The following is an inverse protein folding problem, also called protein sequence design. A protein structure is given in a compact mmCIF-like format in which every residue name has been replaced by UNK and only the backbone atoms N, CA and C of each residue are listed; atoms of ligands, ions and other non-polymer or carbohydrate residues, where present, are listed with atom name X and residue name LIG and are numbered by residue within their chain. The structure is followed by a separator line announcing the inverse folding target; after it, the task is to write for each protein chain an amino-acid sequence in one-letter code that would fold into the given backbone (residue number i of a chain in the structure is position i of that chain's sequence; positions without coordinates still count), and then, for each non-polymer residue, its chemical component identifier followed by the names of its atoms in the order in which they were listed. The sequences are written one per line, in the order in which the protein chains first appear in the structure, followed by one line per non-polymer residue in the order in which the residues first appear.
data_IF_498943545062
#
_entry.id   IF_498943545062
#
_cell.length_a   1.000
_cell.length_b   1.000
_cell.length_c   1.000
_cell.angle_alpha   90.00
_cell.angle_beta   90.00
_cell.angle_gamma   90.00
#
_symmetry.space_group_name_H-M   'P 1'
#
loop_
_entity.id
_entity.type
_entity.pdbx_description
1 polymer ?
#
# COMPACT_ATOMS: atom_id res chain seq x y z
N UNK A 1 -30.60 -21.34 9.86
CA UNK A 1 -29.43 -21.15 9.50
C UNK A 1 -28.45 -20.67 8.73
N UNK A 2 -28.47 -20.96 7.44
CA UNK A 2 -28.12 -20.30 6.40
C UNK A 2 -28.14 -18.98 6.07
N UNK A 3 -29.94 -18.46 6.63
CA UNK A 3 -30.47 -17.06 6.28
C UNK A 3 -29.71 -16.11 7.20
N UNK A 4 -29.36 -16.63 8.19
CA UNK A 4 -28.72 -15.87 9.39
C UNK A 4 -27.09 -15.28 8.81
N UNK A 5 -26.50 -16.45 8.45
CA UNK A 5 -25.15 -16.21 7.90
C UNK A 5 -25.10 -15.39 6.76
N UNK A 6 -25.74 -15.81 5.85
CA UNK A 6 -26.05 -14.86 4.76
C UNK A 6 -26.27 -13.29 5.09
N UNK A 7 -26.64 -12.87 5.88
CA UNK A 7 -27.39 -11.62 6.70
C UNK A 7 -25.83 -11.02 7.42
N UNK A 8 -25.15 -11.85 8.21
CA UNK A 8 -24.11 -11.40 8.54
C UNK A 8 -22.60 -10.97 7.70
N UNK A 9 -22.88 -11.82 6.93
CA UNK A 9 -21.96 -11.94 5.89
C UNK A 9 -21.82 -10.78 4.88
N UNK A 10 -23.08 -10.44 4.41
CA UNK A 10 -23.74 -8.94 3.76
C UNK A 10 -23.24 -8.04 5.04
N UNK A 11 -23.54 -7.45 5.95
CA UNK A 11 -23.52 -6.36 6.86
C UNK A 11 -21.80 -6.83 6.96
N UNK A 12 -21.17 -7.27 7.68
CA UNK A 12 -19.88 -7.50 8.27
C UNK A 12 -18.76 -7.32 6.39
N UNK A 13 -19.24 -7.18 5.16
CA UNK A 13 -18.99 -7.18 4.02
C UNK A 13 -18.87 -5.59 3.80
N UNK A 14 -19.98 -5.01 3.73
CA UNK A 14 -20.39 -3.47 3.93
C UNK A 14 -19.61 -2.74 4.95
N UNK A 15 -19.75 -3.27 5.75
CA UNK A 15 -18.58 -2.28 6.87
C UNK A 15 -16.99 -2.64 6.21
N UNK A 16 -16.71 -3.53 5.68
CA UNK A 16 -15.04 -3.38 5.20
C UNK A 16 -14.61 -2.57 4.16
N UNK A 17 -16.20 -2.70 3.17
CA UNK A 17 -15.78 -1.82 2.53
C UNK A 17 -15.79 -0.55 2.49
N UNK A 18 -16.61 0.14 3.13
CA UNK A 18 -17.11 1.32 3.76
C UNK A 18 -15.77 1.84 4.60
N UNK A 19 -15.08 0.86 5.11
CA UNK A 19 -13.87 1.25 5.86
C UNK A 19 -12.59 1.32 5.29
N UNK A 20 -12.46 0.62 4.29
CA UNK A 20 -11.97 0.17 2.77
C UNK A 20 -11.54 1.12 2.20
N UNK A 21 -12.94 1.85 1.61
CA UNK A 21 -12.56 3.36 0.86
C UNK A 21 -12.37 4.33 1.83
N UNK A 22 -12.47 4.43 3.27
CA UNK A 22 -12.45 6.01 3.77
C UNK A 22 -10.78 5.50 4.54
N UNK A 23 -10.20 4.74 4.72
CA UNK A 23 -8.78 4.73 5.44
C UNK A 23 -7.77 5.48 4.19
N UNK A 24 -7.72 4.82 3.38
CA UNK A 24 -6.90 5.60 2.09
C UNK A 24 -6.81 7.26 2.70
N UNK A 25 -8.13 7.76 2.66
CA UNK A 25 -8.04 9.40 3.19
C UNK A 25 -7.40 9.69 3.77
N UNK A 26 -8.12 8.96 5.32
CA UNK A 26 -7.28 9.07 6.26
C UNK A 26 -5.53 8.85 6.60
N UNK A 27 -5.03 7.72 5.99
CA UNK A 27 -3.71 7.29 5.31
C UNK A 27 -2.97 8.88 4.54
N UNK A 28 -3.89 9.66 3.79
CA UNK A 28 -3.28 10.83 2.76
C UNK A 28 -2.75 11.72 3.83
N UNK A 29 -4.22 12.02 4.60
CA UNK A 29 -3.88 13.04 5.72
C UNK A 29 -2.87 12.90 6.74
N UNK A 30 -2.71 12.09 7.28
CA UNK A 30 -0.97 11.18 7.90
C UNK A 30 -0.12 11.51 7.07
N UNK A 31 0.44 11.02 5.84
CA UNK A 31 0.83 11.52 5.23
C UNK A 31 1.46 13.25 5.01
N UNK A 32 0.40 13.84 5.03
CA UNK A 32 0.63 15.46 4.82
C UNK A 32 1.05 16.08 5.89
N UNK A 33 0.36 15.42 7.42
CA UNK A 33 1.32 15.26 8.96
C UNK A 33 2.65 14.88 8.80
N UNK A 34 2.85 14.21 8.21
CA UNK A 34 4.10 13.32 8.45
C UNK A 34 5.04 14.39 7.59
N UNK A 35 4.55 14.74 6.36
CA UNK A 35 5.43 15.27 5.54
C UNK A 35 5.57 16.92 6.15
N UNK A 36 4.41 17.34 7.09
CA UNK A 36 5.25 18.67 7.73
C UNK A 36 6.08 18.78 8.73
N UNK A 37 6.27 17.55 9.69
CA UNK A 37 7.01 17.06 11.00
C UNK A 37 8.70 17.18 10.37
N UNK A 38 8.13 16.19 8.70
CA UNK A 38 9.54 16.22 8.30
C UNK A 38 10.51 17.89 8.07
N UNK A 39 9.56 18.57 7.52
CA UNK A 39 10.02 19.92 6.91
C UNK A 39 10.50 21.11 8.18
N UNK A 40 9.83 20.57 9.25
CA UNK A 40 10.37 21.47 10.53
C UNK A 40 11.86 21.13 10.54
N UNK A 41 12.32 19.57 10.60
CA UNK A 41 13.54 19.81 10.87
C UNK A 41 14.86 19.35 9.43
N UNK A 42 13.58 19.01 8.18
CA UNK A 42 14.85 18.58 7.05
C UNK A 42 15.13 16.98 7.36
N UNK A 43 15.14 16.38 6.13
CA UNK A 43 15.86 14.94 5.92
C UNK A 43 17.27 15.00 6.50
N UNK A 44 17.44 13.47 6.86
CA UNK A 44 18.75 13.27 7.61
C UNK A 44 19.77 12.91 6.35
N UNK A 45 21.08 12.67 6.52
CA UNK A 45 21.73 12.25 5.86
C UNK A 45 22.53 10.67 6.31
N UNK A 46 23.08 10.06 4.98
CA UNK A 46 23.88 8.93 5.46
C UNK A 46 25.24 8.73 6.82
N UNK A 47 25.73 10.10 6.93
CA UNK A 47 26.54 9.86 7.82
C UNK A 47 26.31 10.95 8.89
N UNK A 48 24.82 11.03 8.98
CA UNK A 48 24.12 11.11 10.64
C UNK A 48 24.69 12.83 11.41
N UNK A 49 25.47 13.62 10.52
CA UNK A 49 25.96 14.58 10.56
C UNK A 49 25.07 15.97 10.34
N UNK A 50 25.06 17.16 10.81
CA UNK A 50 24.40 18.10 10.33
C UNK A 50 24.51 18.33 8.57
N UNK A 51 23.18 18.72 8.12
CA UNK A 51 23.54 18.61 6.66
C UNK A 51 23.14 19.51 6.42
N UNK A 52 23.16 20.86 7.14
CA UNK A 52 23.20 22.66 7.02
C UNK A 52 24.22 23.05 6.15
N UNK A 53 25.40 22.44 6.19
CA UNK A 53 26.38 23.12 5.55
C UNK A 53 26.42 22.58 4.10
N UNK A 54 26.03 21.37 3.68
CA UNK A 54 25.60 20.82 2.23
C UNK A 54 24.55 20.71 1.71
N UNK A 55 23.55 21.83 1.71
CA UNK A 55 22.34 21.58 1.09
C UNK A 55 22.01 21.97 -0.07
N UNK A 56 21.57 21.36 -0.94
CA UNK A 56 21.16 21.25 -2.33
C UNK A 56 19.37 21.66 -2.47
N UNK A 57 18.99 22.56 -3.71
CA UNK A 57 17.47 22.69 -3.91
C UNK A 57 17.25 20.94 -4.44
N UNK A 58 15.96 20.99 -4.22
CA UNK A 58 14.60 19.74 -4.18
C UNK A 58 14.88 19.74 -6.06
N UNK A 59 14.58 20.83 -6.71
CA UNK A 59 14.36 20.87 -7.98
C UNK A 59 16.00 21.82 -8.29
N UNK A 60 16.72 21.16 -9.37
CA UNK A 60 16.11 19.75 -10.36
C UNK A 60 16.75 18.75 -9.48
N UNK A 61 17.59 18.53 -8.58
CA UNK A 61 18.33 17.12 -8.37
C UNK A 61 17.54 16.04 -7.94
N UNK A 62 16.65 16.01 -7.09
CA UNK A 62 16.04 14.95 -6.19
C UNK A 62 15.04 14.85 -7.31
N UNK A 63 14.62 15.63 -8.08
CA UNK A 63 13.51 15.58 -8.66
C UNK A 63 13.82 14.86 -9.73
N UNK A 64 14.94 14.49 -10.84
CA UNK A 64 15.15 13.66 -11.63
C UNK A 64 15.78 12.56 -11.27
N UNK A 65 16.15 12.65 -9.54
CA UNK A 65 16.77 10.96 -8.98
C UNK A 65 15.59 10.57 -8.72
N UNK A 66 14.16 11.11 -8.21
CA UNK A 66 13.33 10.22 -8.08
C UNK A 66 12.32 10.08 -9.45
N UNK A 67 12.64 10.97 -10.20
CA UNK A 67 11.79 10.57 -11.71
C UNK A 67 12.39 8.73 -12.18
N UNK A 68 13.63 8.76 -11.96
CA UNK A 68 14.38 7.50 -12.64
C UNK A 68 14.04 6.59 -11.45
N UNK A 69 13.86 6.26 -10.35
CA UNK A 69 12.95 5.67 -9.68
C UNK A 69 11.96 4.97 -9.51
N UNK A 70 10.99 5.81 -9.80
CA UNK A 70 9.76 5.99 -10.19
C UNK A 70 9.63 5.00 -11.71
N UNK A 71 10.46 4.89 -12.47
CA UNK A 71 10.56 4.41 -14.27
C UNK A 71 10.95 3.13 -13.59
N UNK A 72 11.78 2.69 -12.92
CA UNK A 72 12.51 1.45 -12.41
C UNK A 72 11.16 0.59 -12.05
N UNK A 73 10.59 1.72 -10.46
CA UNK A 73 9.58 0.45 -10.23
C UNK A 73 8.66 0.16 -11.24
N UNK A 74 8.43 1.15 -12.00
CA UNK A 74 6.84 0.73 -13.17
C UNK A 74 7.35 -0.12 -14.22
N UNK A 75 8.76 0.04 -14.33
CA UNK A 75 9.37 -1.77 -15.19
C UNK A 75 8.58 -2.70 -14.49
N UNK A 76 9.27 -2.72 -13.12
CA UNK A 76 9.01 -3.88 -11.77
C UNK A 76 7.43 -4.81 -11.73
N UNK A 77 7.04 -2.79 -11.75
CA UNK A 77 5.17 -3.48 -11.15
C UNK A 77 4.76 -3.88 -12.86
N UNK A 78 5.11 -3.35 -14.26
CA UNK A 78 4.26 -3.51 -15.27
C UNK A 78 4.67 -5.53 -15.54
N UNK A 79 6.17 -5.35 -15.00
CA UNK A 79 6.72 -7.02 -15.15
C UNK A 79 5.58 -8.14 -14.69
N UNK A 80 4.94 -7.62 -13.78
CA UNK A 80 3.84 -8.28 -12.38
C UNK A 80 2.46 -8.25 -13.03
N UNK A 81 2.38 -7.24 -13.46
CA UNK A 81 0.67 -6.63 -14.12
C UNK A 81 0.62 -7.68 -15.66
N UNK A 82 1.76 -7.36 -15.98
CA UNK A 82 1.29 -8.08 -17.46
C UNK A 82 1.79 -9.42 -17.63
N UNK A 83 2.97 -9.73 -16.80
CA UNK A 83 3.56 -11.36 -17.31
C UNK A 83 3.38 -12.43 -16.06
N UNK A 84 3.27 -11.85 -14.94
CA UNK A 84 2.93 -12.38 -13.54
C UNK A 84 2.22 -12.57 -12.99
N UNK A 85 0.75 -12.38 -13.03
CA UNK A 85 -0.25 -11.02 -12.04
C UNK A 85 -0.65 -12.28 -11.18
N UNK A 86 -0.30 -13.43 -11.19
CA UNK A 86 -1.13 -14.03 -9.75
C UNK A 86 0.19 -15.06 -9.06
N UNK A 87 1.39 -14.40 -9.37
CA UNK A 87 2.33 -15.04 -8.66
C UNK A 87 2.65 -14.19 -7.45
N UNK A 88 2.14 -13.38 -6.76
CA UNK A 88 2.12 -13.10 -5.32
C UNK A 88 0.48 -12.94 -4.79
N UNK A 89 -0.38 -13.83 -5.30
CA UNK A 89 -1.72 -14.43 -4.55
C UNK A 89 -2.07 -15.55 -4.42
N UNK A 90 -2.58 -15.82 -3.78
CA UNK A 90 -3.08 -17.40 -3.25
C UNK A 90 -4.49 -17.95 -4.31
N UNK A 91 -3.94 -19.13 -4.87
CA UNK A 91 -5.00 -19.41 -5.71
C UNK A 91 -6.63 -20.18 -5.69
N UNK A 92 -6.71 -20.05 -4.17
CA UNK A 92 -7.88 -20.04 -3.43
C UNK A 92 -8.26 -19.03 -3.70
N UNK A 93 -8.32 -18.27 -3.39
CA UNK A 93 -8.86 -16.92 -3.79
C UNK A 93 -10.03 -16.94 -5.06
N UNK A 94 -10.04 -17.62 -5.88
CA UNK A 94 -11.06 -17.69 -7.49
C UNK A 94 -11.61 -18.59 -7.01
N UNK A 95 -11.82 -19.53 -6.00
CA UNK A 95 -12.83 -20.14 -5.41
C UNK A 95 -13.64 -19.20 -4.50
N UNK A 96 -15.37 -19.35 -4.65
CA UNK A 96 -15.64 -18.40 -3.88
C UNK A 96 -15.92 -19.13 -2.08
N UNK A 97 -15.90 -17.82 -1.44
CA UNK A 97 -16.05 -18.40 -0.21
C UNK A 97 -16.98 -19.06 0.26
N UNK A 98 -16.66 -19.97 1.00
CA UNK A 98 -17.76 -21.22 1.82
C UNK A 98 -17.78 -20.96 3.05
N UNK A 99 -18.54 -20.50 3.54
CA UNK A 99 -19.08 -20.15 5.09
C UNK A 99 -18.28 -21.72 6.13
N UNK A 100 -19.05 -22.60 5.46
CA UNK A 100 -19.24 -24.24 6.03
C UNK A 100 -17.64 -24.73 6.03
N UNK A 101 -17.14 -24.19 4.99
CA UNK A 101 -15.68 -25.19 4.84
C UNK A 101 -14.02 -24.17 5.14
N UNK A 102 -13.69 -24.26 5.28
CA UNK A 102 -12.21 -24.04 5.54
C UNK A 102 -11.09 -24.49 4.40
N UNK A 103 -10.41 -23.91 3.68
CA UNK A 103 -9.22 -24.28 2.86
C UNK A 103 -8.63 -25.32 3.54
N UNK A 104 -7.36 -26.29 3.58
CA UNK A 104 -6.65 -27.03 4.48
C UNK A 104 -5.31 -26.49 3.98
N UNK A 105 -5.40 -25.23 2.88
CA UNK A 105 -4.34 -24.10 2.37
C UNK A 105 -4.10 -22.75 2.61
N UNK A 106 -5.08 -22.71 3.71
CA UNK A 106 -5.16 -20.83 4.71
C UNK A 106 -4.02 -20.12 4.90
N UNK A 107 -3.62 -19.38 4.35
CA UNK A 107 -2.45 -18.37 4.36
C UNK A 107 -2.68 -17.15 4.00
N UNK A 108 -2.24 -16.14 5.11
CA UNK A 108 -2.60 -14.58 4.93
C UNK A 108 -1.39 -14.54 3.69
N UNK A 109 -2.01 -13.30 3.42
CA UNK A 109 -0.71 -12.78 2.33
C UNK A 109 0.45 -12.34 2.34
#
# INVERSE_FOLDING_TARGET
MATAFMGYCLVYGQIFFALHYLLPFILAALVILHLIALHVHGSSNPIGITGNMDRLSMHPYFIFKDAITIFVFLILFCFFVFFSPNTLGHPDNYIPGNPLVTPASIVPE
#
